data_IF_571865298707
#
_entry.id   IF_571865298707
#
_cell.length_a   1.000
_cell.length_b   1.000
_cell.length_c   1.000
_cell.angle_alpha   90.00
_cell.angle_beta   90.00
_cell.angle_gamma   90.00
#
_symmetry.space_group_name_H-M   'P 1'
#
loop_
_entity.id
_entity.type
_entity.pdbx_description
1 polymer ?
#
# COMPACT_ATOMS: atom_id res chain seq x y z
N UNK A 1 4.74 -7.20 -4.63
CA UNK A 1 5.85 -6.21 -5.29
C UNK A 1 7.04 -6.72 -5.01
N UNK A 2 8.15 -6.89 -5.31
CA UNK A 2 9.24 -7.11 -5.30
C UNK A 2 10.31 -5.87 -4.83
N UNK A 3 11.45 -6.29 -3.73
CA UNK A 3 11.84 -5.08 -3.49
C UNK A 3 12.47 -3.98 -4.83
N UNK A 4 12.04 -2.57 -4.62
CA UNK A 4 12.43 -1.63 -5.92
C UNK A 4 12.33 -0.39 -4.88
N UNK A 5 12.90 0.70 -6.15
CA UNK A 5 12.94 1.98 -6.23
C UNK A 5 12.12 2.85 -6.83
N UNK A 6 11.41 3.81 -6.49
CA UNK A 6 10.87 4.66 -7.48
C UNK A 6 12.00 5.85 -7.67
N UNK A 7 12.44 5.89 -8.51
CA UNK A 7 13.12 6.63 -9.21
C UNK A 7 13.42 7.32 -10.69
N UNK A 8 12.18 7.26 -10.99
CA UNK A 8 11.80 7.83 -12.35
C UNK A 8 11.37 9.46 -12.54
N UNK A 9 11.27 10.35 -11.04
CA UNK A 9 11.14 11.59 -10.92
C UNK A 9 12.08 11.92 -11.24
N UNK A 10 11.93 13.50 -11.89
CA UNK A 10 13.15 13.88 -11.98
C UNK A 10 13.65 15.11 -11.03
N UNK A 11 12.30 15.37 -9.75
CA UNK A 11 12.89 16.15 -8.27
C UNK A 11 12.58 14.64 -7.47
N UNK A 12 13.68 14.55 -7.07
CA UNK A 12 13.48 13.63 -5.82
C UNK A 12 13.33 14.22 -4.26
N UNK A 13 13.22 15.61 -4.46
CA UNK A 13 12.72 16.69 -2.87
C UNK A 13 11.55 16.52 -2.97
N UNK A 14 10.14 16.11 -3.94
CA UNK A 14 9.11 15.75 -3.92
C UNK A 14 8.89 13.90 -3.19
N UNK A 15 7.73 14.53 -1.80
CA UNK A 15 7.29 13.07 -1.80
C UNK A 15 6.85 12.07 -2.57
N UNK A 16 6.30 11.20 -2.21
CA UNK A 16 5.61 9.75 -2.75
C UNK A 16 4.18 9.55 -1.59
N UNK A 17 3.14 9.88 -1.92
CA UNK A 17 2.08 9.29 -1.25
C UNK A 17 1.59 8.04 -1.79
N UNK A 18 1.57 6.90 -0.59
CA UNK A 18 0.82 6.05 -0.60
C UNK A 18 -0.26 5.31 -0.11
N UNK A 19 -1.21 5.24 -0.61
CA UNK A 19 -2.85 5.12 0.30
C UNK A 19 -3.23 3.74 -0.35
N UNK A 20 -3.51 2.74 0.59
CA UNK A 20 -3.61 1.21 0.61
C UNK A 20 -5.28 1.24 0.87
N UNK A 21 -6.03 0.34 0.24
CA UNK A 21 -7.68 0.23 0.14
C UNK A 21 -7.71 -1.58 0.19
N UNK A 22 -8.43 -1.92 0.94
CA UNK A 22 -8.68 -2.98 1.10
C UNK A 22 -7.94 -4.22 2.16
N UNK A 23 -7.47 -5.41 1.64
CA UNK A 23 -7.15 -6.59 2.66
C UNK A 23 -5.72 -6.15 2.78
N UNK A 24 -5.60 -6.08 3.94
CA UNK A 24 -4.06 -5.64 4.57
C UNK A 24 -3.03 -6.08 4.26
N UNK A 25 -1.90 -5.74 4.14
CA UNK A 25 -0.42 -6.08 3.27
C UNK A 25 0.42 -6.16 4.00
N UNK A 26 1.45 -6.69 4.28
CA UNK A 26 3.12 -6.34 4.96
C UNK A 26 3.67 -5.30 3.94
N UNK A 27 3.68 -4.21 4.31
CA UNK A 27 5.02 -3.26 3.32
C UNK A 27 6.54 -3.27 4.22
N UNK A 28 7.27 -3.37 3.03
CA UNK A 28 8.74 -3.66 3.75
C UNK A 28 9.42 -2.24 3.30
N UNK A 29 10.13 -1.74 4.43
CA UNK A 29 10.80 -0.48 4.07
C UNK A 29 12.71 -0.94 4.50
N UNK A 30 13.08 -1.02 3.24
CA UNK A 30 14.89 -1.32 3.19
C UNK A 30 15.11 0.01 3.46
N UNK A 31 16.92 -0.27 2.84
CA UNK A 31 17.43 1.11 3.11
C UNK A 31 17.90 1.52 2.02
N UNK A 32 19.04 2.11 1.37
CA UNK A 32 19.34 2.29 0.01
C UNK A 32 20.31 1.50 -0.60
N UNK A 33 20.56 0.13 0.24
CA UNK A 33 21.07 -0.94 -0.76
C UNK A 33 19.69 -2.01 -0.41
N UNK A 34 19.99 -3.10 -1.35
CA UNK A 34 19.04 -4.08 -1.71
C UNK A 34 19.63 -5.22 -0.22
N UNK A 35 20.66 -4.96 0.39
CA UNK A 35 20.62 -5.86 1.32
C UNK A 35 20.80 -5.04 2.54
N UNK A 36 20.08 -3.90 2.73
CA UNK A 36 19.90 -3.25 4.38
C UNK A 36 18.46 -4.17 4.56
N UNK A 37 18.52 -4.74 5.91
CA UNK A 37 17.21 -5.00 6.40
C UNK A 37 16.44 -4.48 6.42
N UNK A 38 14.72 -4.80 6.07
CA UNK A 38 13.46 -3.82 5.73
C UNK A 38 12.82 -3.98 7.17
N UNK A 39 12.66 -2.35 7.89
CA UNK A 39 11.18 -2.64 8.49
C UNK A 39 10.14 -3.16 8.05
N UNK A 40 9.50 -4.29 8.83
CA UNK A 40 7.64 -4.51 8.30
C UNK A 40 6.68 -3.85 8.83
N UNK A 41 5.80 -3.51 8.18
CA UNK A 41 4.99 -2.73 8.63
C UNK A 41 3.83 -3.19 8.23
N UNK A 42 2.50 -2.60 9.01
CA UNK A 42 1.31 -3.51 8.30
C UNK A 42 0.40 -2.59 7.90
N UNK A 43 0.29 -2.39 6.45
CA UNK A 43 -0.19 -1.20 6.01
C UNK A 43 -2.31 -2.12 5.30
N UNK A 44 -3.19 -1.46 6.22
CA UNK A 44 -4.97 -1.47 6.17
C UNK A 44 -5.16 -0.95 5.36
N UNK A 45 -6.71 -0.94 5.17
CA UNK A 45 -7.66 -0.36 4.77
C UNK A 45 -7.51 1.16 5.09
N UNK A 46 -7.14 2.10 4.51
CA UNK A 46 -7.26 3.62 4.69
C UNK A 46 -5.85 3.87 5.44
N UNK A 47 -4.88 3.15 5.28
CA UNK A 47 -3.42 3.94 5.71
C UNK A 47 -2.83 4.41 4.72
N UNK A 48 -2.00 5.56 4.89
CA UNK A 48 -1.35 6.42 3.85
C UNK A 48 -0.16 6.18 4.48
N UNK A 49 0.99 6.12 3.23
CA UNK A 49 2.63 5.93 4.17
C UNK A 49 2.90 7.24 2.74
N UNK A 50 4.00 8.07 3.54
CA UNK A 50 4.25 9.19 3.09
C UNK A 50 6.07 9.15 3.12
N UNK A 51 6.49 8.94 1.69
CA UNK A 51 7.94 8.32 1.75
C UNK A 51 8.25 10.06 1.33
N UNK A 52 9.56 10.40 1.94
CA UNK A 52 9.74 12.03 1.75
C UNK A 52 11.19 12.09 2.32
N UNK A 53 12.05 13.12 1.88
CA UNK A 53 13.53 12.69 2.06
C UNK A 53 14.16 11.81 1.80
N UNK A 54 15.33 11.52 2.57
CA UNK A 54 15.87 9.82 2.66
C UNK A 54 15.06 8.67 2.50
N UNK A 55 13.94 8.52 2.91
CA UNK A 55 12.79 7.31 2.87
C UNK A 55 12.97 7.76 0.93
N UNK A 56 12.85 8.30 -0.10
CA UNK A 56 12.51 8.70 -1.37
C UNK A 56 13.79 7.61 -1.88
N UNK A 57 15.18 7.62 -1.08
CA UNK A 57 16.32 6.72 -1.55
C UNK A 57 16.07 5.34 -0.90
N UNK A 58 15.09 4.74 -0.85
CA UNK A 58 14.85 3.35 0.35
C UNK A 58 14.37 2.12 -0.59
N UNK A 59 15.10 0.92 -0.84
CA UNK A 59 14.44 -0.23 -1.42
C UNK A 59 12.99 -0.28 -0.77
N UNK A 60 11.95 -0.90 -1.14
CA UNK A 60 10.85 -1.03 -0.59
C UNK A 60 9.89 -1.99 -1.28
N UNK A 61 8.91 -2.65 -0.82
CA UNK A 61 7.64 -3.67 -1.52
C UNK A 61 6.83 -4.23 -0.76
N UNK A 62 5.93 -5.18 -1.12
CA UNK A 62 4.93 -5.74 -0.57
C UNK A 62 4.84 -7.22 -0.61
N UNK A 63 5.67 -7.78 0.07
CA UNK A 63 5.64 -9.51 0.06
C UNK A 63 4.59 -10.20 -0.01
N UNK A 64 3.73 -9.97 0.98
CA UNK A 64 2.24 -10.29 1.34
C UNK A 64 0.95 -9.35 1.26
N UNK A 65 -0.13 -9.78 1.03
CA UNK A 65 -1.65 -9.67 0.87
C UNK A 65 -1.89 -10.78 1.61
N UNK A 66 -2.98 -10.11 2.96
CA UNK A 66 -4.12 -11.08 3.40
C UNK A 66 -5.18 -11.01 3.12
N UNK A 67 -5.60 -12.23 2.34
CA UNK A 67 -6.73 -11.99 1.15
C UNK A 67 -7.65 -13.31 1.98
N UNK A 68 -7.17 -13.78 3.10
CA UNK A 68 -8.56 -14.52 3.79
C UNK A 68 -8.84 -13.99 4.87
N UNK A 69 -10.57 -14.82 5.43
CA UNK A 69 -11.29 -13.45 5.93
C UNK A 69 -10.65 -13.28 7.11
N UNK A 70 -10.19 -14.10 8.19
CA UNK A 70 -9.75 -13.84 9.53
C UNK A 70 -8.23 -13.01 9.36
N UNK A 71 -7.39 -12.57 8.29
CA UNK A 71 -6.37 -11.93 8.15
C UNK A 71 -6.79 -10.41 7.29
N UNK A 72 -7.85 -10.50 6.55
CA UNK A 72 -7.88 -9.62 5.45
C UNK A 72 -8.14 -8.17 6.18
N UNK A 73 -8.71 -8.12 7.54
CA UNK A 73 -8.85 -6.87 8.28
C UNK A 73 -9.53 -5.90 7.62
N UNK A 74 -10.84 -6.38 6.54
CA UNK A 74 -12.15 -5.76 5.74
C UNK A 74 -13.02 -5.72 6.03
N UNK A 75 -13.01 -5.86 7.62
CA UNK A 75 -14.64 -6.04 7.71
C UNK A 75 -15.57 -4.82 8.12
N UNK A 76 -14.63 -3.62 8.27
CA UNK A 76 -15.15 -2.19 8.29
C UNK A 76 -15.71 -1.52 6.90
N UNK A 77 -14.58 -1.86 5.27
CA UNK A 77 -15.01 -1.32 4.62
C UNK A 77 -15.90 -2.26 4.12
N UNK A 78 -15.98 -3.67 4.32
CA UNK A 78 -17.51 -4.18 3.84
C UNK A 78 -18.73 -3.47 4.26
N UNK A 79 -18.72 -3.36 5.45
CA UNK A 79 -19.78 -3.16 6.29
C UNK A 79 -20.27 -1.75 5.65
N UNK A 80 -19.34 -0.52 4.93
CA UNK A 80 -19.64 0.70 4.13
C UNK A 80 -20.00 0.00 3.13
N UNK A 81 -19.68 -0.59 2.37
CA UNK A 81 -20.12 -1.16 0.76
C UNK A 81 -21.30 -1.85 1.11
N UNK A 82 -21.72 -2.62 2.04
CA UNK A 82 -22.88 -3.25 2.58
C UNK A 82 -24.43 -2.63 2.19
N UNK A 83 -24.42 -1.41 2.11
CA UNK A 83 -25.15 -0.18 2.85
C UNK A 83 -26.47 -0.09 1.08
N UNK A 84 -25.31 -0.14 0.03
CA UNK A 84 -26.43 0.08 -1.52
C UNK A 84 -26.00 -1.12 -1.81
N UNK A 85 -27.23 -1.43 -2.56
CA UNK A 85 -27.53 -3.16 -3.51
C UNK A 85 -26.62 -2.58 -4.91
N UNK A 86 -26.28 -1.08 -5.04
CA UNK A 86 -25.00 -0.85 -5.97
C UNK A 86 -24.13 -1.28 -5.92
N UNK A 87 -23.42 -1.60 -4.79
CA UNK A 87 -22.13 -1.07 -4.31
C UNK A 87 -21.31 -2.74 -4.27
N UNK A 88 -22.47 -3.52 -4.64
CA UNK A 88 -22.37 -5.19 -4.51
C UNK A 88 -20.75 -5.56 -5.06
N UNK A 89 -20.86 -4.98 -7.04
CA UNK A 89 -19.29 -5.60 -7.16
C UNK A 89 -18.42 -4.93 -6.53
N UNK A 90 -18.46 -3.96 -5.98
CA UNK A 90 -17.65 -3.29 -4.99
C UNK A 90 -16.95 -4.17 -4.00
N UNK A 91 -17.94 -4.61 -3.35
CA UNK A 91 -17.94 -5.40 -1.73
C UNK A 91 -17.37 -6.92 -2.64
N UNK A 92 -18.01 -7.40 -3.27
CA UNK A 92 -16.92 -9.12 -3.62
C UNK A 92 -15.67 -8.44 -4.48
N UNK A 93 -15.34 -7.69 -5.20
CA UNK A 93 -13.82 -7.29 -5.41
C UNK A 93 -13.10 -6.88 -4.27
N UNK A 94 -13.67 -6.03 -2.98
CA UNK A 94 -12.42 -5.66 -2.37
C UNK A 94 -12.05 -6.83 -0.74
N UNK A 95 -12.93 -7.83 -0.91
CA UNK A 95 -12.70 -9.44 0.09
C UNK A 95 -11.45 -9.92 -0.43
N UNK A 96 -11.17 -10.25 -1.49
CA UNK A 96 -10.12 -10.55 -2.20
C UNK A 96 -8.49 -9.73 -2.46
N UNK A 97 -9.00 -8.27 -2.64
CA UNK A 97 -7.72 -7.29 -3.08
C UNK A 97 -7.20 -6.36 -1.80
N UNK A 98 -6.15 -5.82 -2.25
CA UNK A 98 -6.02 -4.57 -1.95
C UNK A 98 -5.20 -4.08 -3.49
N UNK A 99 -6.13 -2.42 -2.88
CA UNK A 99 -5.52 -1.01 -4.03
C UNK A 99 -4.60 -0.76 -3.43
N UNK A 100 -3.27 -0.35 -4.65
CA UNK A 100 -2.74 0.54 -3.65
C UNK A 100 -2.52 2.05 -4.95
N UNK A 101 -2.95 3.29 -4.30
CA UNK A 101 -2.89 4.34 -4.88
C UNK A 101 -1.25 5.28 -4.79
N UNK A 102 -0.53 5.43 -5.85
CA UNK A 102 0.43 6.04 -5.42
C UNK A 102 0.10 7.33 -6.57
N UNK A 103 0.72 9.12 -5.75
CA UNK A 103 0.32 9.84 -6.02
C UNK A 103 1.48 10.18 -6.21
N UNK A 104 2.08 11.18 -7.10
CA UNK A 104 3.57 11.97 -7.35
C UNK A 104 3.88 13.51 -7.69
N UNK A 105 4.34 14.08 -7.95
CA UNK A 105 4.82 15.26 -8.28
C UNK A 105 6.15 15.21 -9.42
N UNK A 106 5.83 15.21 -10.62
CA UNK A 106 7.10 14.69 -11.94
C UNK A 106 7.54 15.97 -11.67
N UNK A 107 6.79 17.62 -11.72
CA UNK A 107 7.84 18.33 -12.30
C UNK A 107 7.07 19.62 -11.43
#
# INVERSE_FOLDING_TARGET
>A
LGGHLDDMEVDWSKPIVSMSLGCKAIFLLGGKSRDDDPLAMFLRSGDAVLMSGEARECFHGVPRIFTDEEHSETTALENQLSINSSDRCFLDYIRSSRININIRQVF
#
